data_IF_205971185618
#
_entry.id   IF_205971185618
#
_cell.length_a   1.000
_cell.length_b   1.000
_cell.length_c   1.000
_cell.angle_alpha   90.00
_cell.angle_beta   90.00
_cell.angle_gamma   90.00
#
_symmetry.space_group_name_H-M   'P 1'
#
loop_
_entity.id
_entity.type
_entity.pdbx_description
1 polymer ?
#
# COMPACT_ATOMS: atom_id res chain seq x y z
N UNK A 1 -12.69 0.79 -37.36
CA UNK A 1 -11.13 1.43 -38.35
C UNK A 1 -9.88 0.29 -37.50
N UNK A 2 -9.32 -0.24 -38.55
CA UNK A 2 -8.32 -1.06 -37.56
C UNK A 2 -7.30 -1.03 -37.70
N UNK A 3 -6.87 0.80 -37.52
CA UNK A 3 -5.59 1.49 -37.21
C UNK A 3 -5.73 2.02 -36.00
N UNK A 4 -4.66 2.17 -35.18
CA UNK A 4 -4.88 2.91 -33.75
C UNK A 4 -3.70 3.78 -33.91
N UNK A 5 -3.85 4.69 -32.93
CA UNK A 5 -2.73 5.94 -32.97
C UNK A 5 -2.16 5.75 -31.53
N UNK A 6 -1.25 5.93 -31.21
CA UNK A 6 -0.30 6.15 -30.28
C UNK A 6 0.86 6.81 -30.05
N UNK A 7 0.91 8.21 -29.16
CA UNK A 7 1.61 9.12 -28.88
C UNK A 7 2.91 8.14 -28.64
N UNK A 8 3.67 8.42 -28.78
CA UNK A 8 5.05 7.48 -28.81
C UNK A 8 5.96 8.63 -28.28
N UNK A 9 6.27 9.61 -28.30
CA UNK A 9 6.96 10.69 -27.83
C UNK A 9 6.77 12.14 -28.07
N UNK A 10 7.48 13.03 -27.24
CA UNK A 10 7.06 14.35 -27.68
C UNK A 10 8.49 15.18 -28.39
N UNK A 11 8.38 15.72 -28.85
CA UNK A 11 9.52 16.43 -30.03
C UNK A 11 9.99 17.17 -28.56
N UNK A 12 11.23 17.39 -28.65
CA UNK A 12 12.45 18.37 -27.87
C UNK A 12 12.09 19.55 -27.04
N UNK A 13 10.90 20.28 -28.61
CA UNK A 13 10.74 21.52 -28.64
C UNK A 13 8.91 22.06 -27.97
N UNK A 14 8.14 20.76 -27.71
CA UNK A 14 7.20 21.32 -26.95
C UNK A 14 6.31 21.17 -28.20
N UNK A 15 6.30 21.47 -29.56
CA UNK A 15 5.78 21.46 -30.40
C UNK A 15 4.93 20.63 -31.41
N UNK A 16 5.55 19.52 -31.50
CA UNK A 16 5.65 18.23 -31.96
C UNK A 16 5.19 16.74 -30.95
N UNK A 17 3.99 16.12 -31.47
CA UNK A 17 4.58 14.80 -31.15
C UNK A 17 4.41 13.44 -32.14
N UNK A 18 5.56 12.33 -32.00
CA UNK A 18 5.31 11.41 -32.62
C UNK A 18 4.14 10.40 -32.43
N UNK A 19 3.69 10.19 -33.80
CA UNK A 19 2.63 9.01 -33.16
C UNK A 19 2.96 7.87 -34.09
N UNK A 20 2.99 6.49 -33.02
CA UNK A 20 3.32 5.33 -33.40
C UNK A 20 2.04 5.02 -34.43
N UNK A 21 1.93 4.79 -35.48
CA UNK A 21 0.65 3.83 -36.36
C UNK A 21 0.59 2.44 -36.01
N UNK A 22 -0.13 1.80 -35.46
CA UNK A 22 -0.32 0.35 -35.57
C UNK A 22 -1.44 -0.53 -36.57
N UNK A 23 -1.41 -1.37 -37.37
CA UNK A 23 -2.29 -1.62 -38.54
C UNK A 23 -2.29 -2.88 -38.18
N UNK A 24 -2.97 -3.57 -37.11
CA UNK A 24 -2.96 -5.03 -37.48
C UNK A 24 -4.32 -5.72 -37.48
N UNK A 25 -4.51 -6.16 -39.23
CA UNK A 25 -6.04 -6.22 -39.25
C UNK A 25 -6.21 -7.81 -38.57
N UNK A 26 -5.61 -8.52 -38.32
CA UNK A 26 -5.49 -9.99 -37.77
C UNK A 26 -5.47 -9.95 -36.07
N UNK A 27 -4.56 -9.29 -35.62
CA UNK A 27 -4.12 -9.53 -34.05
C UNK A 27 -5.36 -9.19 -33.22
N UNK A 28 -6.56 -8.24 -33.49
CA UNK A 28 -7.75 -7.74 -33.29
C UNK A 28 -9.27 -9.44 -33.12
N UNK A 29 -8.90 -9.76 -34.10
CA UNK A 29 -10.04 -10.95 -34.20
C UNK A 29 -9.49 -12.01 -33.75
N UNK A 30 -8.09 -12.51 -33.88
CA UNK A 30 -7.79 -13.54 -32.83
C UNK A 30 -7.75 -13.19 -31.62
N UNK A 31 -7.60 -11.89 -30.85
CA UNK A 31 -7.65 -11.58 -29.72
C UNK A 31 -8.69 -12.06 -29.44
N UNK A 32 -9.82 -11.57 -29.89
CA UNK A 32 -11.14 -11.23 -29.31
C UNK A 32 -11.89 -13.29 -29.62
N UNK A 33 -11.65 -14.02 -30.47
CA UNK A 33 -12.19 -15.25 -30.96
C UNK A 33 -11.30 -16.25 -29.45
N UNK A 34 -9.66 -15.34 -28.98
CA UNK A 34 -9.34 -16.72 -27.85
C UNK A 34 -10.00 -16.01 -26.81
N UNK A 35 -10.19 -14.76 -26.70
CA UNK A 35 -11.56 -14.37 -25.16
C UNK A 35 -13.12 -15.11 -25.13
N UNK A 36 -13.79 -15.19 -26.45
CA UNK A 36 -14.35 -16.18 -26.86
C UNK A 36 -14.38 -17.54 -26.69
N UNK A 37 -13.39 -18.24 -26.88
CA UNK A 37 -13.03 -19.62 -26.79
C UNK A 37 -12.70 -20.20 -24.89
N UNK A 38 -11.92 -19.19 -24.51
CA UNK A 38 -11.71 -18.70 -22.72
C UNK A 38 -13.19 -18.99 -22.23
N UNK A 39 -13.92 -17.83 -22.59
CA UNK A 39 -15.29 -17.80 -22.28
C UNK A 39 -16.23 -18.89 -21.93
N UNK A 40 -16.00 -19.06 -23.36
CA UNK A 40 -17.35 -20.68 -23.70
C UNK A 40 -16.30 -21.51 -22.64
N UNK A 41 -15.37 -21.63 -23.05
CA UNK A 41 -14.38 -23.22 -22.36
C UNK A 41 -15.06 -22.76 -20.60
N UNK A 42 -14.81 -21.61 -20.19
CA UNK A 42 -15.42 -21.47 -18.50
C UNK A 42 -16.86 -21.68 -18.87
N UNK A 43 -17.75 -21.59 -19.38
CA UNK A 43 -19.36 -21.59 -19.34
C UNK A 43 -19.40 -23.17 -19.42
N UNK A 44 -18.26 -24.02 -20.42
CA UNK A 44 -18.99 -25.77 -20.44
C UNK A 44 -18.25 -25.95 -19.08
N UNK A 45 -17.31 -25.65 -18.22
CA UNK A 45 -16.85 -26.43 -17.21
C UNK A 45 -17.69 -26.03 -15.99
N UNK A 46 -18.55 -24.81 -15.98
CA UNK A 46 -19.44 -24.78 -14.64
C UNK A 46 -20.76 -25.28 -15.22
N UNK A 47 -21.11 -25.59 -16.31
CA UNK A 47 -22.50 -26.33 -17.35
C UNK A 47 -22.31 -27.68 -16.89
N UNK A 48 -20.90 -28.19 -17.31
CA UNK A 48 -20.62 -29.97 -17.27
C UNK A 48 -21.17 -30.55 -15.55
N UNK A 49 -22.49 -31.30 -16.16
CA UNK A 49 -22.73 -32.29 -14.87
C UNK A 49 -21.90 -32.67 -14.01
N UNK A 50 -21.10 -33.57 -14.97
CA UNK A 50 -19.99 -34.80 -14.27
C UNK A 50 -18.86 -33.57 -14.07
N UNK A 51 -18.79 -32.46 -14.35
CA UNK A 51 -17.40 -31.51 -13.93
C UNK A 51 -16.92 -31.65 -12.65
N UNK A 52 -15.62 -31.52 -12.09
CA UNK A 52 -15.28 -31.43 -10.94
C UNK A 52 -15.88 -30.06 -10.29
N UNK A 53 -15.77 -29.02 -10.50
CA UNK A 53 -16.86 -28.02 -10.00
C UNK A 53 -18.31 -28.31 -9.06
N UNK A 54 -18.78 -28.86 -10.26
CA UNK A 54 -19.94 -29.44 -9.64
C UNK A 54 -20.05 -30.60 -8.30
N UNK A 55 -19.23 -31.28 -8.73
CA UNK A 55 -18.58 -32.33 -7.50
C UNK A 55 -17.87 -31.70 -6.21
N UNK A 56 -17.70 -30.53 -6.27
CA UNK A 56 -16.93 -29.65 -5.15
C UNK A 56 -18.36 -28.81 -4.46
N UNK A 57 -18.91 -28.70 -5.16
CA UNK A 57 -20.19 -27.86 -5.02
C UNK A 57 -21.22 -28.61 -4.26
N UNK A 58 -21.48 -30.37 -4.91
CA UNK A 58 -22.00 -31.19 -4.22
C UNK A 58 -21.12 -31.37 -2.80
N UNK A 59 -20.42 -31.67 -2.84
CA UNK A 59 -19.78 -31.74 -1.08
C UNK A 59 -20.00 -31.27 -0.73
N UNK A 60 -19.83 -29.24 -1.11
CA UNK A 60 -19.85 -28.26 0.13
C UNK A 60 -21.58 -28.18 0.17
N UNK A 61 -22.20 -28.55 -1.03
CA UNK A 61 -23.85 -28.68 -0.04
C UNK A 61 -24.48 -29.80 0.86
N UNK A 62 -23.93 -30.75 0.79
CA UNK A 62 -23.82 -31.56 2.16
C UNK A 62 -24.02 -31.03 3.09
N UNK A 63 -25.48 -31.01 4.37
CA UNK A 63 -25.14 -30.27 5.40
C UNK A 63 -24.30 -30.91 6.85
N UNK A 64 -24.06 -32.23 6.28
CA UNK A 64 -22.89 -32.61 7.64
C UNK A 64 -21.29 -32.81 6.82
N UNK A 65 -20.75 -32.12 5.55
CA UNK A 65 -19.88 -31.74 5.60
C UNK A 65 -19.03 -30.21 5.27
N UNK A 66 -20.13 -29.34 5.74
CA UNK A 66 -20.07 -27.98 5.97
C UNK A 66 -19.44 -28.07 7.82
N UNK A 67 -19.88 -28.46 8.24
CA UNK A 67 -19.41 -28.37 9.74
C UNK A 67 -17.74 -29.36 9.91
N UNK A 68 -17.78 -29.99 9.36
CA UNK A 68 -16.32 -31.02 8.84
C UNK A 68 -15.38 -30.15 8.11
N UNK A 69 -15.87 -29.59 6.95
CA UNK A 69 -14.79 -28.51 6.19
C UNK A 69 -14.44 -27.19 6.37
N UNK A 70 -15.56 -26.46 7.62
CA UNK A 70 -14.73 -25.74 8.16
C UNK A 70 -14.14 -25.91 9.25
N UNK A 71 -14.24 -27.15 10.19
CA UNK A 71 -13.64 -27.40 11.11
C UNK A 71 -12.00 -28.02 10.60
N UNK A 72 -12.01 -28.70 9.81
CA UNK A 72 -10.57 -28.80 8.98
C UNK A 72 -9.75 -27.75 8.69
N UNK A 73 -10.46 -26.55 7.84
CA UNK A 73 -10.17 -25.40 7.38
C UNK A 73 -9.32 -24.34 8.76
N UNK A 74 -10.35 -24.58 9.54
CA UNK A 74 -9.80 -23.87 10.88
C UNK A 74 -8.73 -24.54 11.46
N UNK A 75 -8.47 -26.25 11.23
CA UNK A 75 -7.35 -26.71 11.81
C UNK A 75 -5.95 -26.66 10.82
N UNK A 76 -5.88 -26.03 10.22
CA UNK A 76 -5.34 -26.51 8.90
C UNK A 76 -4.85 -25.09 8.37
N UNK A 77 -5.01 -23.99 9.50
CA UNK A 77 -4.42 -22.84 9.57
C UNK A 77 -3.31 -22.60 10.66
N UNK A 78 -1.93 -22.58 9.88
CA UNK A 78 -1.12 -22.57 10.95
C UNK A 78 -1.51 -21.16 11.70
N UNK A 79 -1.46 -21.14 13.12
CA UNK A 79 -1.76 -19.90 13.58
C UNK A 79 -0.79 -19.05 13.16
N UNK A 80 -0.90 -17.87 12.34
CA UNK A 80 0.01 -17.19 12.19
C UNK A 80 -0.84 -16.03 13.14
N UNK A 81 0.15 -15.62 14.48
CA UNK A 81 0.19 -14.81 14.96
C UNK A 81 0.36 -13.60 14.45
N UNK A 82 -0.40 -12.89 13.88
CA UNK A 82 -0.17 -11.67 13.49
C UNK A 82 0.98 -10.72 14.30
N UNK A 83 1.68 -9.77 13.42
CA UNK A 83 2.45 -9.01 14.57
C UNK A 83 1.72 -8.24 14.94
N UNK A 84 1.96 -7.29 16.33
CA UNK A 84 1.49 -6.34 16.51
C UNK A 84 0.78 -5.20 16.15
N UNK A 85 -0.03 -4.81 16.66
CA UNK A 85 -0.32 -3.73 15.68
C UNK A 85 -1.44 -2.88 16.59
N UNK A 86 -1.63 -1.96 16.69
CA UNK A 86 -3.14 -1.27 16.97
C UNK A 86 -4.20 -1.55 16.82
N UNK A 87 -5.67 -1.87 17.90
CA UNK A 87 -6.59 -2.17 17.11
C UNK A 87 -7.63 -1.62 16.34
N UNK A 88 -8.16 -2.21 15.28
CA UNK A 88 -8.65 -1.36 13.93
C UNK A 88 -9.33 -0.13 14.09
N UNK A 89 -9.93 -0.21 14.98
CA UNK A 89 -10.88 1.42 15.52
C UNK A 89 -9.62 2.28 15.61
N UNK A 90 -8.72 1.72 16.65
CA UNK A 90 -8.03 3.14 16.80
C UNK A 90 -6.79 3.05 15.96
N UNK A 91 -6.44 2.03 15.06
CA UNK A 91 -5.53 2.63 13.50
C UNK A 91 -6.75 3.07 12.75
N UNK A 92 -8.03 2.84 12.52
CA UNK A 92 -9.02 3.85 11.60
C UNK A 92 -9.14 5.34 11.68
N UNK A 93 -8.87 5.54 13.23
CA UNK A 93 -9.03 7.18 13.99
C UNK A 93 -7.89 7.58 13.51
N UNK A 94 -6.15 7.26 13.89
CA UNK A 94 -5.24 7.85 13.67
C UNK A 94 -5.37 7.83 12.04
N UNK A 95 -5.78 6.71 11.20
CA UNK A 95 -5.64 6.78 9.75
C UNK A 95 -6.56 8.33 9.26
N UNK A 96 -7.57 8.98 9.61
CA UNK A 96 -8.25 10.03 9.86
C UNK A 96 -7.21 11.36 9.97
N UNK A 97 -6.24 11.25 10.72
CA UNK A 97 -5.62 12.76 10.58
C UNK A 97 -5.01 13.01 9.52
N UNK A 98 -4.61 14.00 9.13
CA UNK A 98 -4.23 14.94 8.34
C UNK A 98 -2.58 14.79 7.81
N UNK A 99 -1.67 14.41 6.86
CA UNK A 99 -0.55 14.63 6.23
C UNK A 99 -0.31 15.05 5.11
N UNK A 100 1.16 15.51 5.36
CA UNK A 100 1.24 16.16 3.48
C UNK A 100 2.34 15.06 3.04
N UNK A 101 1.26 14.49 1.85
CA UNK A 101 1.80 13.57 1.10
C UNK A 101 1.66 13.74 -0.59
N UNK A 102 2.92 13.90 -1.21
CA UNK A 102 3.06 14.07 -2.38
C UNK A 102 2.58 15.15 -2.70
N UNK A 103 3.08 16.57 -1.97
CA UNK A 103 2.81 17.75 -2.08
C UNK A 103 1.57 18.36 -1.92
N UNK A 104 0.78 17.51 -1.61
CA UNK A 104 -1.15 17.47 -1.13
C UNK A 104 -1.43 16.78 0.43
N UNK A 105 -2.55 17.74 0.80
CA UNK A 105 -2.89 17.57 2.17
C UNK A 105 -3.58 16.24 2.20
N UNK A 106 -3.55 15.15 2.66
CA UNK A 106 -4.68 13.82 2.49
C UNK A 106 -4.61 13.35 3.94
N UNK A 107 -5.81 12.45 3.67
CA UNK A 107 -5.74 11.61 5.22
C UNK A 107 -4.44 10.83 5.30
N UNK A 108 -4.11 10.58 6.35
CA UNK A 108 -3.08 9.72 6.89
C UNK A 108 -3.58 7.64 6.35
N UNK A 109 -4.37 7.98 6.14
CA UNK A 109 -4.91 6.49 5.05
C UNK A 109 -4.46 6.45 4.31
N UNK A 110 -4.63 7.80 3.30
CA UNK A 110 -4.26 7.51 1.85
C UNK A 110 -2.98 7.61 2.01
N UNK A 111 -1.50 7.97 2.63
CA UNK A 111 0.06 7.98 2.57
C UNK A 111 -0.37 6.09 3.26
N UNK A 112 -0.45 5.56 4.57
CA UNK A 112 -0.87 4.44 4.53
C UNK A 112 -1.27 2.99 3.33
N UNK A 113 -1.95 3.53 2.69
CA UNK A 113 -2.66 2.58 1.60
C UNK A 113 -0.76 2.67 0.06
N UNK A 114 -0.56 4.07 -0.15
CA UNK A 114 0.25 3.90 -1.01
C UNK A 114 1.73 3.72 -0.22
N UNK A 115 2.38 3.72 1.30
CA UNK A 115 3.48 3.41 1.65
C UNK A 115 3.58 1.86 1.75
N UNK A 116 2.26 1.50 2.15
CA UNK A 116 2.16 -0.38 2.23
C UNK A 116 2.18 -0.69 0.93
N UNK A 117 1.16 -0.02 -0.45
CA UNK A 117 1.76 -0.46 -1.56
C UNK A 117 3.28 -0.47 -2.02
N UNK A 118 4.05 0.56 -1.86
CA UNK A 118 5.14 0.60 -1.89
C UNK A 118 6.54 0.04 -1.67
N UNK A 119 6.23 -0.48 -0.06
CA UNK A 119 7.12 -1.29 0.41
C UNK A 119 6.86 -3.30 0.25
N UNK A 120 5.46 -3.76 0.52
CA UNK A 120 5.14 -4.69 0.73
C UNK A 120 4.26 -5.11 -1.22
N UNK A 121 3.63 -3.90 -1.73
CA UNK A 121 2.86 -4.50 -2.77
C UNK A 121 1.84 -4.60 -3.09
N UNK A 122 1.19 -4.60 -1.87
CA UNK A 122 -0.46 -4.49 -1.80
C UNK A 122 -1.06 -3.67 -0.39
N UNK A 123 -1.80 -3.47 -0.74
CA UNK A 123 -2.52 -2.50 0.37
C UNK A 123 -2.24 -3.13 1.80
N UNK A 124 -2.98 -4.61 2.11
CA UNK A 124 -2.97 -5.40 2.97
C UNK A 124 -1.97 -6.59 3.58
N UNK A 125 -1.65 -6.29 5.01
CA UNK A 125 -0.60 -7.65 5.21
C UNK A 125 -1.25 -8.14 6.31
N UNK A 126 -1.23 -9.73 5.69
CA UNK A 126 -1.86 -10.75 6.54
C UNK A 126 -3.29 -10.53 7.01
N UNK A 127 -4.03 -9.41 6.53
CA UNK A 127 -5.15 -9.28 7.22
C UNK A 127 -5.69 -8.56 7.59
N UNK A 128 -4.49 -7.54 7.96
CA UNK A 128 -4.02 -5.98 8.89
C UNK A 128 -4.45 -4.81 7.40
N UNK A 129 -5.47 -3.99 8.17
CA UNK A 129 -5.12 -2.70 7.18
C UNK A 129 -4.29 -1.98 6.97
N UNK A 130 -3.95 -1.22 5.36
CA UNK A 130 -3.08 -0.21 5.87
C UNK A 130 -2.42 0.46 6.64
N UNK A 131 -3.75 1.24 7.66
CA UNK A 131 -3.23 1.77 8.76
C UNK A 131 -2.57 0.82 10.47
N UNK A 132 -3.33 -0.59 10.23
CA UNK A 132 -2.54 -1.15 11.00
C UNK A 132 -0.88 -1.49 10.55
N UNK A 133 -1.18 -1.86 9.46
CA UNK A 133 0.56 -1.94 8.73
C UNK A 133 1.15 -0.80 9.05
N UNK A 134 0.66 0.30 8.63
CA UNK A 134 1.92 1.70 9.28
C UNK A 134 1.61 1.71 10.32
N UNK A 135 0.61 1.39 11.83
CA UNK A 135 1.20 2.00 12.66
C UNK A 135 1.76 0.50 13.72
N UNK A 136 1.89 -0.42 13.06
CA UNK A 136 2.75 -1.56 13.36
C UNK A 136 4.29 -1.18 13.50
N UNK A 137 4.68 -0.73 12.04
CA UNK A 137 5.92 -0.36 11.98
C UNK A 137 6.66 0.75 12.69
N UNK A 138 5.57 1.47 12.91
CA UNK A 138 5.74 3.03 13.75
C UNK A 138 5.96 2.16 15.00
N UNK A 139 5.06 1.84 15.72
CA UNK A 139 5.04 1.44 17.43
C UNK A 139 5.61 0.07 17.37
N UNK A 140 6.07 -0.87 16.90
CA UNK A 140 6.42 -2.85 16.84
C UNK A 140 7.58 -2.80 16.18
N UNK A 141 8.48 -1.55 15.81
CA UNK A 141 9.29 -1.72 14.56
C UNK A 141 10.11 -2.96 14.55
N UNK A 142 10.39 -3.06 16.01
CA UNK A 142 11.30 -4.62 16.11
C UNK A 142 10.81 -5.74 16.18
N UNK A 143 9.51 -5.89 16.41
CA UNK A 143 9.14 -7.45 15.98
C UNK A 143 8.47 -7.42 14.41
N UNK A 144 8.18 -6.17 13.96
CA UNK A 144 8.01 -6.57 12.50
C UNK A 144 9.72 -6.08 11.97
N UNK A 145 10.72 -6.23 12.49
CA UNK A 145 11.91 -6.32 11.72
C UNK A 145 12.08 -8.05 11.13
N UNK A 146 11.33 -8.67 12.20
CA UNK A 146 11.30 -10.16 11.56
C UNK A 146 10.71 -10.64 10.38
N UNK A 147 9.42 -9.82 9.94
CA UNK A 147 8.34 -9.95 9.48
C UNK A 147 8.59 -9.64 8.02
N UNK A 148 8.33 -10.62 6.83
CA UNK A 148 8.80 -10.58 5.40
C UNK A 148 7.81 -9.31 5.04
N UNK A 149 8.10 -8.17 4.87
CA UNK A 149 7.17 -7.07 4.29
C UNK A 149 7.70 -6.82 3.16
N UNK A 150 9.11 -6.37 3.09
CA UNK A 150 9.78 -5.61 1.98
C UNK A 150 9.80 -6.64 0.75
N UNK A 151 9.22 -6.02 -0.28
CA UNK A 151 9.28 -6.70 -1.13
C UNK A 151 10.29 -6.25 -2.21
N UNK A 152 10.87 -7.75 -2.74
CA UNK A 152 12.15 -7.34 -3.75
C UNK A 152 11.23 -7.33 -5.28
N UNK A 153 11.16 -6.62 -6.08
CA UNK A 153 10.93 -6.23 -7.39
C UNK A 153 12.16 -6.94 -8.26
N UNK A 154 11.93 -8.04 -9.02
CA UNK A 154 12.51 -8.16 -10.18
C UNK A 154 13.33 -9.95 -10.08
N UNK A 155 13.84 -10.17 -10.58
CA UNK A 155 14.26 -11.73 -10.83
C UNK A 155 15.59 -11.70 -10.29
N UNK A 156 16.82 -11.36 -11.03
CA UNK A 156 18.72 -11.05 -10.95
C UNK A 156 19.10 -11.03 -9.30
N UNK A 157 18.41 -10.05 -8.49
CA UNK A 157 19.01 -9.62 -7.40
C UNK A 157 18.48 -11.05 -6.13
N UNK A 158 16.72 -11.65 -6.94
CA UNK A 158 16.65 -12.59 -5.58
C UNK A 158 17.48 -14.01 -6.14
N UNK A 159 17.75 -14.26 -7.40
CA UNK A 159 19.04 -15.31 -7.62
C UNK A 159 20.21 -15.42 -6.98
N UNK A 160 20.79 -13.88 -7.80
CA UNK A 160 22.05 -13.68 -7.01
C UNK A 160 22.38 -13.98 -5.81
N UNK A 161 21.51 -13.45 -4.99
CA UNK A 161 21.26 -13.11 -3.47
C UNK A 161 20.32 -14.41 -2.71
N UNK A 162 20.03 -15.23 -2.83
CA UNK A 162 18.70 -16.28 -2.81
C UNK A 162 18.08 -15.76 -2.14
N UNK A 163 17.67 -14.64 -2.65
CA UNK A 163 16.79 -14.26 -1.67
C UNK A 163 15.03 -14.55 -2.41
N UNK A 164 14.15 -14.74 -1.47
CA UNK A 164 12.85 -14.82 -1.56
C UNK A 164 12.60 -13.49 -2.18
N UNK A 165 10.62 -13.70 -2.54
CA UNK A 165 10.10 -12.32 -3.56
C UNK A 165 9.90 -11.14 -2.10
N UNK A 166 9.71 -11.47 -0.80
CA UNK A 166 9.29 -10.52 -0.29
C UNK A 166 10.91 -11.19 1.10
N UNK A 167 11.07 -10.12 2.09
CA UNK A 167 12.28 -10.39 2.87
C UNK A 167 11.96 -9.45 4.00
N UNK A 168 12.63 -9.44 5.62
CA UNK A 168 12.45 -9.27 6.47
C UNK A 168 13.31 -8.23 6.36
N UNK A 169 13.50 -7.15 7.15
CA UNK A 169 14.69 -5.88 7.67
C UNK A 169 15.98 -7.04 8.16
N UNK A 170 15.60 -7.93 9.33
CA UNK A 170 16.59 -8.32 10.07
C UNK A 170 17.15 -9.02 8.96
N UNK A 171 17.10 -9.88 7.76
CA UNK A 171 17.84 -10.89 6.70
C UNK A 171 18.73 -9.37 5.46
N UNK A 172 17.95 -8.20 5.60
CA UNK A 172 19.01 -7.58 5.02
C UNK A 172 20.14 -6.40 6.01
N UNK A 173 19.55 -6.48 7.06
CA UNK A 173 21.04 -6.05 8.38
C UNK A 173 21.34 -7.86 9.28
N UNK A 174 22.19 -8.67 8.56
CA UNK A 174 22.72 -10.01 9.02
C UNK A 174 24.26 -9.47 9.60
N UNK A 175 24.02 -9.51 11.11
CA UNK A 175 25.24 -9.09 11.86
C UNK A 175 26.14 -9.99 11.15
N UNK A 176 25.81 -11.50 11.38
CA UNK A 176 27.03 -12.20 11.26
C UNK A 176 27.59 -12.12 9.25
N UNK A 177 27.21 -11.67 8.86
CA UNK A 177 27.76 -11.12 7.05
C UNK A 177 28.13 -10.07 7.23
N UNK A 178 28.22 -9.13 8.03
CA UNK A 178 28.76 -8.18 7.90
C UNK A 178 27.89 -7.02 7.95
N UNK A 179 27.11 -6.79 8.23
CA UNK A 179 25.95 -5.79 8.53
C UNK A 179 24.69 -5.76 7.66
N UNK A 180 25.28 -4.85 6.22
CA UNK A 180 24.24 -4.19 5.53
C UNK A 180 24.39 -5.17 4.84
N UNK A 181 23.77 -6.20 4.05
CA UNK A 181 24.24 -7.42 2.89
C UNK A 181 24.12 -6.40 1.55
N UNK A 182 23.33 -5.94 1.39
CA UNK A 182 23.17 -5.19 -0.17
C UNK A 182 23.88 -3.83 -0.24
N UNK A 183 24.44 -3.44 0.85
CA UNK A 183 25.44 -2.06 1.51
C UNK A 183 26.57 -1.70 0.06
N UNK A 184 27.48 -2.85 0.02
CA UNK A 184 28.27 -2.71 -1.26
C UNK A 184 27.98 -2.35 -2.46
N UNK A 185 26.94 -3.30 -2.61
CA UNK A 185 26.01 -3.01 -4.22
C UNK A 185 25.66 -1.99 -4.55
N UNK A 186 24.79 -0.59 -3.35
CA UNK A 186 24.11 0.23 -3.09
C UNK A 186 25.62 1.16 -3.62
N UNK A 187 26.62 0.46 -3.19
CA UNK A 187 27.66 1.80 -3.11
C UNK A 187 28.08 2.02 -4.64
N UNK A 188 28.64 0.35 -5.67
CA UNK A 188 28.38 0.55 -6.69
C UNK A 188 27.48 1.09 -7.80
N UNK A 189 26.40 0.90 -7.27
CA UNK A 189 25.18 2.00 -7.81
C UNK A 189 25.37 3.35 -8.07
N UNK A 190 25.66 3.76 -6.51
CA UNK A 190 26.41 4.84 -6.67
C UNK A 190 27.68 5.37 -7.55
N UNK A 191 28.51 4.30 -7.45
CA UNK A 191 29.71 4.63 -8.47
C UNK A 191 29.14 4.47 -9.83
N UNK A 192 27.79 4.29 -10.50
CA UNK A 192 27.52 4.54 -11.64
C UNK A 192 27.50 3.41 -12.14
N UNK A 193 27.50 2.07 -11.18
CA UNK A 193 26.91 0.73 -12.04
C UNK A 193 25.04 0.38 -12.20
N UNK A 194 25.00 0.68 -13.19
CA UNK A 194 23.29 0.92 -13.43
C UNK A 194 22.57 -0.33 -14.65
N UNK A 195 23.31 -1.50 -14.32
CA UNK A 195 22.59 -2.67 -14.73
C UNK A 195 21.25 -2.80 -13.78
N UNK A 196 20.76 -4.28 -14.49
CA UNK A 196 19.01 -4.47 -14.07
C UNK A 196 19.43 -4.96 -12.49
N UNK A 197 20.63 -5.70 -11.95
CA UNK A 197 20.68 -6.14 -10.73
C UNK A 197 21.20 -5.11 -10.09
N UNK A 198 22.01 -3.94 -10.04
CA UNK A 198 22.28 -3.12 -9.33
C UNK A 198 20.36 -1.76 -8.95
N UNK A 199 19.72 -1.69 -10.07
CA UNK A 199 18.83 -1.05 -10.14
C UNK A 199 18.01 -1.57 -9.45
N UNK A 200 17.70 -2.92 -9.14
CA UNK A 200 16.95 -3.57 -8.46
C UNK A 200 17.36 -3.34 -6.77
N UNK A 201 18.80 -3.24 -6.72
CA UNK A 201 19.66 -3.38 -5.47
C UNK A 201 19.42 -2.13 -4.77
N UNK A 202 19.06 -0.73 -5.75
CA UNK A 202 18.78 0.56 -5.44
C UNK A 202 17.23 0.70 -5.19
N UNK A 203 16.53 -0.02 -5.67
CA UNK A 203 14.48 -0.36 -5.34
C UNK A 203 14.55 0.02 -4.16
N UNK A 204 15.22 -1.15 -3.49
CA UNK A 204 15.47 -2.29 -2.21
C UNK A 204 16.04 -1.86 -1.30
N UNK A 205 16.91 -0.68 -1.59
CA UNK A 205 17.65 -0.06 -0.32
C UNK A 205 16.50 1.50 -0.08
N UNK A 206 15.98 1.98 -0.93
CA UNK A 206 14.71 2.86 -1.14
C UNK A 206 13.90 2.26 -0.56
N UNK A 207 13.46 1.01 -0.35
CA UNK A 207 12.42 0.46 0.88
C UNK A 207 12.41 0.57 2.14
N UNK A 208 14.20 0.02 2.51
CA UNK A 208 14.68 0.12 3.27
C UNK A 208 14.35 1.09 4.53
N UNK A 209 15.25 2.72 3.45
CA UNK A 209 15.30 3.58 3.95
C UNK A 209 14.43 4.15 3.99
N UNK A 210 13.28 4.02 3.05
CA UNK A 210 11.80 4.94 3.53
C UNK A 210 11.11 4.19 5.15
N UNK A 211 11.47 3.00 5.54
CA UNK A 211 10.64 2.00 6.88
C UNK A 211 11.45 3.19 7.68
N UNK A 212 12.56 3.04 7.69
CA UNK A 212 13.47 3.57 8.69
C UNK A 212 13.14 4.78 8.83
N UNK A 213 12.99 6.00 8.07
CA UNK A 213 12.26 7.19 8.07
C UNK A 213 11.06 7.18 8.62
N UNK A 214 10.27 6.16 8.20
CA UNK A 214 8.72 6.15 8.95
C UNK A 214 9.16 5.80 10.18
N UNK A 215 9.68 4.97 10.65
CA UNK A 215 10.03 4.52 11.93
C UNK A 215 10.94 5.79 13.46
N UNK A 216 11.77 6.66 12.40
CA UNK A 216 12.08 8.47 13.14
C UNK A 216 10.65 8.96 13.30
N UNK A 217 10.04 9.02 12.01
CA UNK A 217 8.75 9.83 11.95
C UNK A 217 8.84 11.26 11.17
N UNK A 218 10.10 10.63 10.18
CA UNK A 218 10.47 11.73 9.46
C UNK A 218 9.57 12.32 8.47
N UNK A 219 8.75 11.04 7.84
CA UNK A 219 7.67 10.86 6.93
C UNK A 219 6.32 11.62 7.40
N UNK A 220 5.89 11.63 8.66
CA UNK A 220 4.73 11.91 9.38
C UNK A 220 4.62 13.48 9.38
N UNK A 221 4.63 14.09 8.39
CA UNK A 221 4.16 15.52 8.22
C UNK A 221 2.87 16.09 8.57
N UNK A 222 2.27 15.49 9.89
CA UNK A 222 0.84 16.03 10.21
C UNK A 222 0.82 17.38 11.20
N UNK A 223 1.80 18.26 11.12
CA UNK A 223 1.60 19.45 12.20
C UNK A 223 1.88 20.68 11.41
N UNK A 224 0.36 21.28 11.35
CA UNK A 224 0.40 22.50 10.63
C UNK A 224 0.96 23.50 11.42
N UNK A 225 1.54 24.39 10.97
CA UNK A 225 2.21 25.90 11.80
C UNK A 225 2.34 26.77 10.70
N UNK A 226 1.97 27.97 10.68
CA UNK A 226 1.61 29.18 10.22
C UNK A 226 3.11 30.15 10.55
N UNK A 227 3.50 30.35 9.30
CA UNK A 227 4.84 31.25 9.58
C UNK A 227 4.92 32.50 7.80
N UNK A 228 4.67 33.48 8.62
CA UNK A 228 4.75 34.56 7.57
C UNK A 228 3.16 34.68 6.85
N UNK A 229 2.22 34.10 7.27
CA UNK A 229 1.57 33.82 6.39
C UNK A 229 1.34 32.56 5.27
N UNK A 230 1.99 31.92 5.75
CA UNK A 230 1.79 30.52 4.79
C UNK A 230 1.93 29.54 5.77
N UNK A 231 0.93 28.48 6.00
CA UNK A 231 1.15 27.08 6.11
C UNK A 231 2.19 26.30 5.89
N UNK A 232 3.06 25.87 6.35
CA UNK A 232 3.96 24.83 6.83
C UNK A 232 3.82 23.71 7.68
N UNK A 233 3.62 22.21 6.84
CA UNK A 233 3.97 21.06 7.40
C UNK A 233 4.53 20.48 8.35
N UNK A 234 4.91 20.37 9.49
CA UNK A 234 5.92 19.52 9.94
C UNK A 234 5.73 17.99 10.74
N UNK A 235 6.92 17.34 10.77
CA UNK A 235 7.11 16.53 11.20
C UNK A 235 7.48 16.18 12.77
N UNK A 236 7.59 15.28 13.66
CA UNK A 236 7.42 15.16 15.04
C UNK A 236 9.27 15.82 15.00
N UNK A 237 9.99 15.33 14.03
CA UNK A 237 11.31 15.50 14.29
C UNK A 237 12.08 16.13 13.24
N UNK A 238 11.29 17.04 13.00
CA UNK A 238 11.75 18.14 11.74
C UNK A 238 11.78 19.24 12.76
N UNK A 239 12.86 20.22 12.11
CA UNK A 239 13.51 21.27 12.68
C UNK A 239 11.88 22.35 12.60
N UNK A 240 11.49 22.83 13.91
CA UNK A 240 10.46 23.85 13.81
C UNK A 240 11.16 25.38 13.74
N UNK A 241 10.28 26.62 13.39
CA UNK A 241 10.90 27.71 13.50
C UNK A 241 10.52 28.28 14.32
N UNK A 242 11.35 28.75 14.97
CA UNK A 242 11.94 29.89 16.24
C UNK A 242 10.35 30.53 16.39
N UNK A 243 9.97 31.19 15.35
CA UNK A 243 8.85 32.05 15.50
C UNK A 243 7.44 30.98 16.21
N UNK A 244 7.42 29.96 16.27
CA UNK A 244 6.68 29.09 16.75
C UNK A 244 6.45 29.02 18.03
N UNK A 245 5.20 29.10 18.75
CA UNK A 245 5.60 29.34 20.14
C UNK A 245 5.38 28.52 20.34
N UNK A 246 6.38 28.60 22.11
CA UNK A 246 6.81 27.90 22.65
C UNK A 246 5.65 26.13 23.18
N UNK A 247 4.77 26.48 23.57
CA UNK A 247 3.69 24.93 23.94
C UNK A 247 3.24 24.26 22.62
N UNK A 248 3.60 25.25 20.98
CA UNK A 248 3.34 23.84 19.96
C UNK A 248 4.63 23.42 20.29
N UNK A 249 5.65 23.81 19.99
CA UNK A 249 6.85 23.31 19.98
C UNK A 249 7.41 22.24 21.10
N UNK A 250 6.49 22.19 21.82
CA UNK A 250 6.38 20.93 23.34
C UNK A 250 5.63 19.55 22.76
N UNK A 251 4.42 20.27 22.15
CA UNK A 251 3.01 19.51 22.07
C UNK A 251 3.79 19.16 20.40
N UNK A 252 4.25 19.30 19.50
CA UNK A 252 4.95 18.52 18.76
C UNK A 252 6.08 17.29 18.72
N UNK A 253 7.00 17.73 19.17
CA UNK A 253 8.11 16.89 20.12
C UNK A 253 8.19 15.78 20.75
N UNK A 254 6.51 15.93 21.73
CA UNK A 254 6.57 15.40 22.26
C UNK A 254 5.34 13.76 22.03
N UNK A 255 4.04 14.27 21.39
CA UNK A 255 3.29 13.89 21.07
C UNK A 255 3.36 12.45 20.46
N UNK A 256 4.55 12.13 20.06
CA UNK A 256 4.85 10.68 19.38
C UNK A 256 5.44 9.97 20.42
N UNK A 257 5.75 10.70 21.12
CA UNK A 257 6.53 9.34 22.64
C UNK A 257 5.36 9.26 23.26
N UNK A 258 4.33 10.18 23.45
CA UNK A 258 3.16 9.36 24.37
C UNK A 258 2.42 8.52 23.35
N UNK A 259 2.11 8.69 22.37
CA UNK A 259 1.57 7.36 21.10
C UNK A 259 2.27 6.65 21.48
N UNK A 260 3.48 6.38 21.77
CA UNK A 260 4.49 5.03 21.51
C UNK A 260 4.34 4.63 22.81
N UNK A 261 4.55 5.52 24.04
CA UNK A 261 4.08 4.94 25.87
C UNK A 261 2.98 4.18 25.72
N UNK A 262 1.84 5.21 25.27
CA UNK A 262 0.20 4.35 25.45
C UNK A 262 0.06 3.21 24.40
N UNK A 263 0.69 3.08 23.23
CA UNK A 263 0.71 2.13 22.36
C UNK A 263 0.89 0.76 22.65
N UNK A 264 2.55 1.10 23.43
CA UNK A 264 2.94 0.07 24.17
C UNK A 264 2.48 -0.55 25.50
N UNK A 265 1.76 0.82 26.14
CA UNK A 265 0.99 0.44 27.42
C UNK A 265 -0.57 -0.75 27.44
N UNK A 266 -0.84 -0.96 25.85
CA UNK A 266 -2.10 -0.87 25.21
C UNK A 266 -3.20 0.00 25.93
N UNK A 267 -3.04 1.29 26.02
CA UNK A 267 -3.55 2.22 26.66
C UNK A 267 -4.76 3.18 25.51
N UNK A 268 -5.53 2.63 24.71
CA UNK A 268 -6.00 2.61 23.01
C UNK A 268 -7.02 3.55 23.61
N UNK A 269 -7.59 3.76 25.16
CA UNK A 269 -8.19 5.35 25.61
C UNK A 269 -7.51 6.45 25.56
N UNK A 270 -6.30 6.28 26.01
CA UNK A 270 -5.64 7.82 26.20
C UNK A 270 -5.14 7.91 24.50
N UNK A 271 -4.40 6.62 23.76
CA UNK A 271 -4.53 6.94 22.57
C UNK A 271 -5.36 7.96 21.60
N UNK A 272 -6.95 7.96 21.95
CA UNK A 272 -7.80 7.83 21.16
C UNK A 272 -7.82 9.50 21.48
N UNK A 273 -7.82 10.05 22.76
CA UNK A 273 -7.92 11.31 23.22
C UNK A 273 -6.48 12.08 21.99
N UNK A 274 -5.55 11.41 22.67
CA UNK A 274 -4.08 12.16 21.63
C UNK A 274 -3.89 12.48 20.15
N UNK A 275 -5.11 11.53 19.48
CA UNK A 275 -5.30 11.26 18.26
C UNK A 275 -6.43 12.27 18.13
N UNK A 276 -7.41 12.54 18.76
CA UNK A 276 -8.74 13.68 18.89
C UNK A 276 -7.78 15.13 19.29
N UNK A 277 -6.65 15.10 20.07
CA UNK A 277 -6.25 16.47 20.55
C UNK A 277 -5.43 16.87 19.20
N UNK A 278 -5.04 15.96 18.32
CA UNK A 278 -3.71 16.13 17.14
C UNK A 278 -4.63 16.57 16.17
N UNK A 279 -6.06 16.33 16.01
CA UNK A 279 -7.23 16.53 15.01
C UNK A 279 -7.40 17.96 15.31
N UNK A 280 -7.81 18.25 16.53
CA UNK A 280 -8.06 19.68 17.04
C UNK A 280 -6.52 20.82 16.29
N UNK A 281 -6.02 20.13 16.72
CA UNK A 281 -4.51 21.09 16.17
C UNK A 281 -4.38 21.25 14.90
N UNK A 282 -4.31 20.39 14.00
CA UNK A 282 -4.26 20.20 12.56
C UNK A 282 -5.58 21.15 12.02
N UNK A 283 -6.95 21.25 12.41
CA UNK A 283 -7.69 22.16 12.16
C UNK A 283 -7.79 23.75 13.00
N UNK A 284 -6.99 24.04 13.71
CA UNK A 284 -6.74 25.09 14.51
C UNK A 284 -5.82 25.59 13.34
N UNK A 285 -4.58 25.22 13.18
CA UNK A 285 -3.47 25.60 12.67
C UNK A 285 -3.56 25.44 11.07
N UNK A 286 -4.51 24.36 10.67
CA UNK A 286 -4.12 24.13 8.98
C UNK A 286 -4.75 25.32 7.87
N UNK A 287 -5.34 26.24 8.74
CA UNK A 287 -5.90 27.28 8.00
C UNK A 287 -6.21 27.14 6.13
N UNK A 288 -6.04 27.64 5.12
CA UNK A 288 -6.21 27.09 3.73
C UNK A 288 -5.69 26.17 3.15
N UNK A 289 -4.79 25.79 3.72
CA UNK A 289 -4.36 24.42 3.40
C UNK A 289 -4.72 23.09 3.36
N UNK A 290 -6.12 22.83 4.43
CA UNK A 290 -6.91 21.84 4.83
C UNK A 290 -8.27 21.04 3.54
N UNK A 291 -7.93 20.41 3.44
CA UNK A 291 -9.41 19.93 2.09
C UNK A 291 -10.62 19.99 2.79
N UNK A 292 -11.57 20.01 1.91
CA UNK A 292 -12.66 19.78 2.94
C UNK A 292 -13.40 18.61 3.62
N UNK A 293 -14.41 18.76 4.31
CA UNK A 293 -14.39 17.04 5.05
C UNK A 293 -15.11 16.40 3.79
N UNK A 294 -15.80 16.70 3.01
CA UNK A 294 -15.98 15.81 1.89
C UNK A 294 -15.31 15.17 0.99
N UNK A 295 -14.39 15.83 0.56
CA UNK A 295 -13.04 15.25 -0.03
C UNK A 295 -12.10 14.31 0.56
N UNK A 296 -11.94 15.03 1.73
CA UNK A 296 -11.68 13.60 3.20
C UNK A 296 -12.07 12.07 2.74
N UNK A 297 -13.39 12.58 3.14
CA UNK A 297 -14.32 11.52 3.41
C UNK A 297 -14.46 10.29 2.00
N UNK A 298 -14.53 11.33 0.28
CA UNK A 298 -14.89 10.85 -0.37
C UNK A 298 -13.15 9.39 -0.66
N UNK A 299 -12.23 10.72 -0.46
CA UNK A 299 -10.78 9.70 -0.42
C UNK A 299 -10.32 8.61 0.50
N UNK A 300 -11.32 8.57 1.75
CA UNK A 300 -10.99 7.49 2.39
C UNK A 300 -12.19 6.32 2.05
N UNK A 301 -13.09 6.50 1.74
CA UNK A 301 -14.30 5.51 0.84
C UNK A 301 -13.47 5.03 -0.15
N UNK A 302 -13.03 5.71 -1.47
CA UNK A 302 -12.23 5.77 -2.23
C UNK A 302 -11.07 4.64 -2.24
N UNK A 303 -10.20 4.48 -1.09
CA UNK A 303 -9.59 3.55 -0.84
C UNK A 303 -10.23 2.49 -0.07
N UNK A 304 -11.05 2.40 0.27
CA UNK A 304 -11.49 1.48 0.88
C UNK A 304 -11.92 0.39 -0.05
N UNK A 305 -12.89 1.04 -0.95
CA UNK A 305 -13.90 0.57 -1.96
C UNK A 305 -13.23 -0.12 -3.40
N UNK A 306 -12.75 -1.29 -3.57
CA UNK A 306 -12.35 -1.44 -4.90
C UNK A 306 -12.53 -1.46 -5.66
N UNK A 307 -13.43 -0.13 -6.57
CA UNK A 307 -14.25 0.51 -7.16
C UNK A 307 -13.38 -0.03 -8.97
N UNK A 308 -12.50 0.06 -9.09
CA UNK A 308 -11.99 -0.92 -10.29
C UNK A 308 -12.29 -2.25 -10.33
N UNK A 309 -12.43 -3.08 -9.46
CA UNK A 309 -13.00 -4.40 -9.71
C UNK A 309 -15.04 -4.82 -9.63
N UNK A 310 -15.46 -3.31 -9.01
CA UNK A 310 -16.90 -3.22 -9.09
C UNK A 310 -17.00 -3.00 -10.05
N UNK A 311 -16.73 -2.25 -11.41
CA UNK A 311 -16.54 -1.63 -12.33
C UNK A 311 -16.26 -2.54 -13.82
N UNK A 312 -15.42 -3.25 -13.15
CA UNK A 312 -15.12 -4.48 -14.56
C UNK A 312 -15.92 -5.69 -13.88
N UNK A 313 -16.57 -6.04 -13.09
CA UNK A 313 -17.63 -6.81 -12.70
C UNK A 313 -19.07 -6.53 -13.26
N UNK A 314 -19.25 -5.47 -13.23
CA UNK A 314 -20.39 -4.57 -13.68
C UNK A 314 -20.56 -4.57 -15.21
N UNK A 315 -19.75 -4.17 -15.35
CA UNK A 315 -19.11 -3.89 -17.40
C UNK A 315 -19.49 -5.98 -17.70
N UNK A 316 -18.51 -6.02 -16.74
CA UNK A 316 -18.81 -8.07 -17.26
C UNK A 316 -20.17 -8.54 -17.32
N UNK A 317 -20.88 -8.48 -16.56
CA UNK A 317 -22.32 -8.43 -16.61
C UNK A 317 -22.88 -7.89 -17.27
N UNK A 318 -22.79 -6.78 -17.50
CA UNK A 318 -23.60 -6.08 -18.66
C UNK A 318 -23.51 -6.70 -20.02
N UNK A 319 -22.31 -6.83 -20.52
CA UNK A 319 -21.55 -7.50 -22.08
C UNK A 319 -22.11 -8.58 -21.67
N UNK A 320 -21.85 -9.56 -20.84
CA UNK A 320 -22.70 -10.77 -20.82
C UNK A 320 -24.08 -10.94 -20.96
N UNK A 321 -24.97 -10.04 -20.30
CA UNK A 321 -26.58 -9.66 -20.62
C UNK A 321 -26.79 -9.34 -21.52
N UNK A 322 -25.87 -8.72 -22.59
CA UNK A 322 -26.31 -7.87 -23.83
C UNK A 322 -26.14 -9.16 -24.78
N UNK A 323 -24.73 -10.02 -24.60
CA UNK A 323 -24.52 -10.88 -25.52
C UNK A 323 -25.59 -12.13 -25.64
N UNK A 324 -26.73 -12.43 -24.42
CA UNK A 324 -27.20 -13.30 -24.38
C UNK A 324 -28.74 -12.89 -25.13
N UNK A 325 -29.05 -11.54 -24.93
CA UNK A 325 -30.16 -10.99 -25.46
C UNK A 325 -29.71 -10.61 -26.97
N UNK A 326 -28.73 -10.57 -27.24
CA UNK A 326 -28.89 -10.64 -28.97
C UNK A 326 -28.41 -11.52 -29.57
#
# INVERSE_FOLDING_TARGET
GHTRFCQAANDSDMLGSRLSVSRDPYGITVSYTGYALLLISFLWMLADPKGSYRRIVRMLTQKRSRLAAAALFVTVMPAYTAPHTLPKDVADRFGRLLILHNDRICPLNTFAVDFTKKIYGKASYKGLTPEQVVTGWIFWGDEWSDEPFIRIKGGEMRETLALPGHVSLNRLFNRDMGGYVIGPYVQEYLWGQHDEFHRQIADTDERVRLIMELRRGTLLKMFPLADGGKVTWHSPTSAIPDTAPHDRKLYIQNVFSLLYTHAKAGEYARMNDIISKTSRFQQKNGGGSLPSLMQTRAEMIYNKVPFATILFMLNLSVGLVTMILA
#
